data_IF_858494565555
#
_entry.id   IF_858494565555
#
_cell.length_a   1.000
_cell.length_b   1.000
_cell.length_c   1.000
_cell.angle_alpha   90.00
_cell.angle_beta   90.00
_cell.angle_gamma   90.00
#
_symmetry.space_group_name_H-M   'P 1'
#
loop_
_entity.id
_entity.type
_entity.pdbx_description
1 polymer ?
#
# COMPACT_ATOMS: atom_id res chain seq x y z
N UNK A 1 19.15 -28.08 -8.06
CA UNK A 1 19.05 -26.50 -8.44
C UNK A 1 18.44 -25.83 -7.11
N UNK A 2 18.84 -25.23 -6.26
CA UNK A 2 20.34 -24.52 -6.16
C UNK A 2 20.09 -23.67 -4.82
N UNK A 3 20.46 -23.88 -3.73
CA UNK A 3 20.14 -23.87 -2.53
C UNK A 3 21.58 -22.50 -2.40
N UNK A 4 22.44 -21.97 -3.08
CA UNK A 4 22.80 -21.15 -2.63
C UNK A 4 22.81 -20.01 -3.66
N UNK A 5 21.96 -19.81 -4.77
CA UNK A 5 21.09 -19.13 -5.37
C UNK A 5 19.55 -18.80 -4.75
N UNK A 6 18.98 -19.41 -3.77
CA UNK A 6 18.07 -19.27 -2.96
C UNK A 6 18.67 -18.42 -1.56
N UNK A 7 19.86 -18.90 -1.21
CA UNK A 7 20.06 -18.21 0.45
C UNK A 7 20.86 -16.71 -0.19
N UNK A 8 21.29 -16.48 -1.68
CA UNK A 8 21.73 -15.46 -1.82
C UNK A 8 20.89 -14.09 -2.30
N UNK A 9 19.70 -14.70 -2.35
CA UNK A 9 18.49 -14.09 -2.82
C UNK A 9 17.76 -13.61 -1.47
N UNK A 10 17.89 -14.56 -0.94
CA UNK A 10 17.27 -13.89 0.81
C UNK A 10 18.09 -13.17 1.68
N UNK A 11 19.51 -13.31 1.49
CA UNK A 11 19.95 -12.10 1.77
C UNK A 11 20.32 -10.81 1.90
N UNK A 12 19.67 -10.99 0.66
CA UNK A 12 19.69 -9.40 -1.02
C UNK A 12 17.91 -8.96 -0.32
N UNK A 13 17.23 -9.55 -0.10
CA UNK A 13 15.98 -9.17 0.75
C UNK A 13 16.19 -8.35 1.88
N UNK A 14 16.76 -9.11 2.80
CA UNK A 14 16.81 -8.97 4.26
C UNK A 14 17.66 -7.40 4.01
N UNK A 15 18.56 -7.38 3.43
CA UNK A 15 19.68 -6.38 3.30
C UNK A 15 18.44 -5.07 2.93
N UNK A 16 17.90 -5.02 1.63
CA UNK A 16 16.55 -4.18 1.12
C UNK A 16 15.84 -3.82 1.96
N UNK A 17 15.04 -4.55 3.23
CA UNK A 17 14.03 -4.40 3.76
C UNK A 17 14.75 -3.81 5.28
N UNK A 18 16.17 -3.95 5.53
CA UNK A 18 16.87 -3.08 6.35
C UNK A 18 16.88 -1.94 5.80
N UNK A 19 17.55 -1.65 4.75
CA UNK A 19 17.48 -0.27 3.65
C UNK A 19 16.23 0.54 3.83
N UNK A 20 14.99 -0.05 3.72
CA UNK A 20 13.97 0.54 3.58
C UNK A 20 13.51 0.88 5.09
N UNK A 21 13.36 0.26 5.57
CA UNK A 21 13.06 1.09 7.02
C UNK A 21 14.05 2.04 7.35
N UNK A 22 15.20 2.31 7.76
CA UNK A 22 16.23 3.43 7.56
C UNK A 22 15.69 4.60 6.65
N UNK A 23 15.46 4.26 5.48
CA UNK A 23 14.54 5.33 4.64
C UNK A 23 13.18 6.00 4.84
N UNK A 24 12.08 4.96 5.46
CA UNK A 24 11.26 5.49 5.82
C UNK A 24 11.10 5.70 7.14
N UNK A 25 12.43 5.79 8.37
CA UNK A 25 12.24 6.11 9.42
C UNK A 25 12.65 8.45 8.76
N UNK A 26 13.49 8.03 7.94
CA UNK A 26 14.40 9.40 7.50
C UNK A 26 12.73 10.31 6.86
N UNK A 27 12.06 9.71 5.69
CA UNK A 27 11.10 10.54 5.61
C UNK A 27 10.07 10.53 6.56
N UNK A 28 9.72 10.03 7.46
CA UNK A 28 8.49 10.09 8.71
C UNK A 28 9.29 11.49 9.18
N UNK A 29 10.93 11.41 9.87
CA UNK A 29 11.49 12.88 10.48
C UNK A 29 11.75 13.83 10.13
N UNK A 30 11.49 14.05 8.31
CA UNK A 30 12.56 15.55 7.85
C UNK A 30 11.28 15.54 6.52
N UNK A 31 11.18 14.46 6.01
CA UNK A 31 10.24 14.49 4.84
C UNK A 31 10.99 14.06 3.37
N UNK A 32 10.13 13.51 2.17
CA UNK A 32 11.05 12.81 1.07
C UNK A 32 11.74 13.47 0.49
N UNK A 33 11.63 15.24 0.21
CA UNK A 33 12.43 16.24 -0.59
C UNK A 33 13.47 16.33 -0.03
N UNK A 34 13.38 16.16 1.84
CA UNK A 34 15.08 16.37 2.22
C UNK A 34 15.79 15.34 2.35
N UNK A 35 15.52 14.47 2.47
CA UNK A 35 16.07 12.90 2.55
C UNK A 35 16.96 12.72 1.36
N UNK A 36 18.29 12.37 1.67
CA UNK A 36 19.19 11.84 0.69
C UNK A 36 19.94 10.18 0.41
N UNK A 37 20.03 10.01 -0.63
CA UNK A 37 20.36 8.68 -0.37
C UNK A 37 21.82 8.29 0.08
N UNK A 38 22.86 9.47 0.48
CA UNK A 38 23.69 9.30 1.75
C UNK A 38 23.31 9.50 2.57
N UNK A 39 22.70 10.08 3.59
CA UNK A 39 21.88 9.99 4.92
C UNK A 39 21.17 8.65 5.11
N UNK A 40 20.44 7.83 3.52
CA UNK A 40 19.80 6.59 3.94
C UNK A 40 21.23 5.60 4.12
N UNK A 41 21.90 5.78 3.46
CA UNK A 41 23.17 4.73 3.20
C UNK A 41 23.69 5.05 4.58
N UNK A 42 24.44 5.92 5.19
CA UNK A 42 24.95 6.20 6.21
C UNK A 42 23.58 5.48 7.51
N UNK A 43 22.45 6.15 7.68
CA UNK A 43 21.90 5.49 8.85
C UNK A 43 21.57 3.51 8.21
N UNK A 44 22.06 3.35 7.24
CA UNK A 44 21.86 1.58 6.90
C UNK A 44 23.32 0.87 7.40
N UNK A 45 23.97 1.88 7.36
CA UNK A 45 25.60 1.65 8.03
C UNK A 45 26.18 1.26 6.97
N UNK A 46 26.23 1.79 5.53
CA UNK A 46 26.47 1.51 4.55
C UNK A 46 27.09 2.52 3.47
N UNK A 47 27.96 2.62 2.42
CA UNK A 47 28.34 3.51 1.60
C UNK A 47 27.36 3.43 0.41
N UNK A 48 27.31 4.79 0.12
CA UNK A 48 26.29 4.96 -1.28
C UNK A 48 26.97 3.91 -2.03
N UNK A 49 27.62 3.94 -2.45
CA UNK A 49 27.64 2.42 -3.50
C UNK A 49 27.67 1.15 -3.06
N UNK A 50 27.97 0.79 -2.11
CA UNK A 50 27.35 -0.22 -1.52
C UNK A 50 25.49 -0.11 -1.45
N UNK A 51 24.58 0.70 -1.21
CA UNK A 51 23.23 1.25 -1.20
C UNK A 51 22.87 0.75 -2.63
N UNK A 52 23.63 1.33 -3.61
CA UNK A 52 23.22 1.32 -5.24
C UNK A 52 23.96 -0.07 -5.19
N UNK A 53 24.30 -1.06 -4.67
CA UNK A 53 24.48 -2.23 -5.16
C UNK A 53 22.85 -3.30 -4.67
N UNK A 54 21.54 -2.76 -3.95
CA UNK A 54 21.05 -3.16 -3.16
C UNK A 54 19.28 -2.53 -4.03
N UNK A 55 19.56 -0.75 -4.11
CA UNK A 55 18.24 -0.11 -4.46
C UNK A 55 18.91 0.52 -5.02
N UNK A 56 18.04 1.02 -6.34
CA UNK A 56 18.74 1.86 -7.41
C UNK A 56 18.02 3.53 -7.37
N UNK A 57 17.03 3.77 -6.41
CA UNK A 57 17.02 5.36 -6.03
C UNK A 57 16.20 5.07 -4.63
N UNK A 58 15.76 6.45 -4.14
CA UNK A 58 15.14 6.55 -2.86
C UNK A 58 13.82 6.75 -3.70
N UNK A 59 13.50 6.63 -4.91
CA UNK A 59 11.95 6.66 -5.37
C UNK A 59 11.64 4.81 -5.68
N UNK A 60 12.55 4.12 -5.61
CA UNK A 60 12.13 2.62 -5.85
C UNK A 60 11.81 2.27 -4.15
N UNK A 61 12.68 2.77 -2.79
CA UNK A 61 11.97 2.50 -2.02
C UNK A 61 11.06 2.89 -1.51
N UNK A 62 10.46 4.44 -1.81
CA UNK A 62 8.96 4.79 -1.38
C UNK A 62 8.21 3.85 -2.02
N UNK A 63 8.27 3.40 -3.77
CA UNK A 63 7.25 2.92 -4.69
C UNK A 63 6.86 1.36 -3.91
N UNK A 64 8.18 0.83 -3.52
CA UNK A 64 7.93 -0.47 -2.45
C UNK A 64 7.30 -0.74 -1.47
N UNK A 65 7.34 0.21 -1.02
CA UNK A 65 6.42 0.28 0.84
C UNK A 65 5.49 0.59 0.88
N UNK A 66 4.97 1.73 -0.44
CA UNK A 66 3.62 2.07 -0.96
C UNK A 66 3.17 0.68 -1.71
N UNK A 67 3.78 0.07 -1.68
CA UNK A 67 3.27 -1.30 -2.87
C UNK A 67 2.97 -2.60 -1.80
N UNK A 68 3.60 -2.60 -0.51
CA UNK A 68 3.35 -3.54 0.45
C UNK A 68 2.25 -4.23 0.47
N UNK A 69 1.30 -3.57 1.31
CA UNK A 69 0.12 -3.89 1.15
C UNK A 69 -0.68 -4.36 0.10
N UNK A 70 -0.59 -4.41 -0.52
CA UNK A 70 -1.52 -4.47 -1.66
C UNK A 70 -1.91 -6.34 -2.18
N UNK A 71 -1.01 -6.88 -2.13
CA UNK A 71 -0.67 -8.56 -1.87
C UNK A 71 -1.84 -8.95 -0.80
N UNK A 72 -1.65 -8.56 0.81
CA UNK A 72 -2.39 -8.75 1.41
C UNK A 72 -3.94 -8.51 1.82
N UNK A 73 -3.80 -7.46 0.93
CA UNK A 73 -5.44 -6.88 0.52
C UNK A 73 -5.75 -7.57 -0.56
N UNK A 74 -5.40 -8.16 -1.77
CA UNK A 74 -5.95 -8.94 -2.47
C UNK A 74 -5.73 -10.56 -1.91
N UNK A 75 -5.17 -11.14 -1.14
CA UNK A 75 -5.17 -12.26 -0.87
C UNK A 75 -6.39 -12.12 0.02
N UNK A 76 -7.11 -11.21 1.51
CA UNK A 76 -7.76 -11.07 2.06
C UNK A 76 -8.96 -11.23 1.22
N UNK A 77 -9.17 -10.25 0.01
CA UNK A 77 -10.28 -10.50 -0.61
C UNK A 77 -10.68 -11.54 -1.23
N UNK A 78 -9.60 -12.42 -1.60
CA UNK A 78 -9.28 -13.57 -2.37
C UNK A 78 -10.18 -14.68 -1.48
N UNK A 79 -9.80 -14.94 0.16
CA UNK A 79 -10.17 -15.28 0.85
C UNK A 79 -11.60 -15.18 1.43
N UNK A 80 -12.08 -14.22 1.21
CA UNK A 80 -13.26 -13.62 1.62
C UNK A 80 -14.79 -14.57 1.50
N UNK A 81 -15.57 -15.06 2.30
CA UNK A 81 -16.66 -15.70 1.77
C UNK A 81 -17.41 -15.71 0.78
N UNK A 82 -17.45 -16.38 -0.44
CA UNK A 82 -18.19 -16.58 -1.67
C UNK A 82 -19.65 -15.69 -2.09
N UNK A 83 -20.09 -15.53 -0.94
CA UNK A 83 -21.48 -15.00 -1.00
C UNK A 83 -21.75 -13.74 -0.10
N UNK A 84 -20.61 -13.38 0.64
CA UNK A 84 -20.06 -12.11 1.04
C UNK A 84 -20.34 -10.67 -0.15
N UNK A 85 -21.15 -9.79 0.03
CA UNK A 85 -21.01 -8.89 -0.97
C UNK A 85 -19.59 -8.27 -1.40
N UNK A 86 -18.99 -8.09 -2.69
CA UNK A 86 -17.71 -7.60 -3.09
C UNK A 86 -17.62 -6.48 -2.44
N UNK A 87 -18.42 -5.72 -1.99
CA UNK A 87 -17.82 -4.11 -1.49
C UNK A 87 -17.77 -4.33 0.19
N UNK A 88 -18.15 -5.07 0.55
CA UNK A 88 -18.53 -5.46 2.14
C UNK A 88 -17.09 -6.47 2.01
N UNK A 89 -16.90 -7.58 1.23
CA UNK A 89 -15.38 -8.21 0.93
C UNK A 89 -14.01 -7.59 0.67
N UNK A 90 -14.43 -6.06 0.21
CA UNK A 90 -13.09 -4.94 -0.33
C UNK A 90 -12.98 -4.46 1.59
N UNK A 91 -14.05 -4.21 1.99
CA UNK A 91 -13.65 -3.17 3.35
C UNK A 91 -13.11 -4.26 3.65
N UNK A 92 -13.73 -5.15 4.22
CA UNK A 92 -12.58 -6.18 4.97
C UNK A 92 -11.30 -6.71 4.66
N UNK A 93 -11.07 -6.57 3.29
CA UNK A 93 -9.82 -6.49 2.98
C UNK A 93 -8.82 -5.84 3.48
N UNK A 94 -9.33 -4.61 2.94
CA UNK A 94 -8.65 -3.17 3.83
C UNK A 94 -7.93 -2.75 4.84
N UNK A 95 -8.52 -3.91 5.83
CA UNK A 95 -7.99 -3.98 7.55
C UNK A 95 -6.54 -4.83 7.01
N UNK A 96 -6.15 -5.25 6.05
CA UNK A 96 -4.64 -5.68 5.55
C UNK A 96 -4.19 -4.39 5.90
N UNK A 97 -3.98 -3.06 5.52
CA UNK A 97 -3.63 -2.13 5.64
C UNK A 97 -4.26 -0.83 7.13
N UNK A 98 -5.57 -0.72 7.52
CA UNK A 98 -6.09 0.09 8.23
C UNK A 98 -5.18 -0.58 9.81
N UNK A 99 -5.74 -1.50 9.97
CA UNK A 99 -5.30 -2.40 11.54
C UNK A 99 -4.05 -1.98 11.86
N UNK A 100 -2.98 -2.38 10.87
CA UNK A 100 -1.61 -1.61 11.36
C UNK A 100 -1.81 0.03 11.24
N UNK A 101 -1.85 0.38 10.31
CA UNK A 101 -1.63 1.79 10.67
C UNK A 101 -2.33 2.59 12.00
N UNK A 102 -3.79 2.24 12.45
CA UNK A 102 -3.94 2.62 13.53
C UNK A 102 -3.32 2.22 15.05
N UNK A 103 -2.76 1.19 14.71
CA UNK A 103 -2.02 0.32 16.05
C UNK A 103 -0.81 1.08 15.88
N UNK A 104 0.11 1.43 15.12
CA UNK A 104 1.19 2.42 15.09
C UNK A 104 1.08 4.01 14.50
N UNK A 105 -0.05 4.13 14.98
CA UNK A 105 -0.50 5.73 14.36
C UNK A 105 0.52 6.93 14.38
N UNK A 106 1.42 6.72 15.10
CA UNK A 106 2.05 7.67 15.76
C UNK A 106 3.33 8.32 14.97
N UNK A 107 3.39 6.59 14.44
CA UNK A 107 4.69 6.10 13.77
C UNK A 107 4.70 6.62 11.71
N UNK A 108 3.14 6.21 11.81
CA UNK A 108 2.26 5.80 10.28
C UNK A 108 2.07 7.64 9.82
N UNK A 109 1.57 8.21 10.67
CA UNK A 109 0.84 9.30 10.26
C UNK A 109 1.70 10.45 9.65
N UNK A 110 3.12 10.71 10.60
CA UNK A 110 3.71 12.14 9.22
C UNK A 110 4.44 11.52 7.91
N UNK A 111 4.24 10.11 8.09
CA UNK A 111 4.40 9.50 6.62
C UNK A 111 3.13 9.96 5.53
N UNK A 112 1.78 9.46 6.30
CA UNK A 112 0.74 9.61 5.53
C UNK A 112 0.49 11.23 5.21
N UNK A 113 0.99 11.91 6.14
CA UNK A 113 1.41 13.49 5.68
C UNK A 113 2.05 13.90 4.77
N UNK A 114 3.51 13.40 4.71
CA UNK A 114 4.05 13.58 3.77
C UNK A 114 3.76 13.10 2.27
N UNK A 115 3.26 11.56 2.27
CA UNK A 115 2.29 11.40 0.82
C UNK A 115 1.40 12.37 0.26
N UNK A 116 0.61 13.17 1.30
CA UNK A 116 -0.46 14.02 0.64
C UNK A 116 0.05 15.52 0.88
N UNK A 117 1.65 15.84 1.32
CA UNK A 117 1.76 17.11 0.63
C UNK A 117 2.96 17.16 0.15
N UNK A 118 3.71 16.55 -0.23
CA UNK A 118 5.05 16.76 -0.80
C UNK A 118 4.41 16.17 -2.56
N UNK A 119 4.54 17.51 -3.27
CA UNK A 119 4.36 17.06 -4.66
C UNK A 119 5.47 15.80 -5.28
N UNK A 120 6.42 15.95 -4.92
CA UNK A 120 7.47 14.75 -5.66
C UNK A 120 6.74 13.26 -5.28
N UNK A 121 6.17 13.16 -4.45
CA UNK A 121 5.57 11.60 -4.24
C UNK A 121 4.13 11.18 -4.63
N UNK A 122 3.43 12.43 -5.48
CA UNK A 122 2.39 11.97 -6.16
C UNK A 122 2.51 11.23 -7.71
N UNK A 123 3.31 11.19 -8.13
CA UNK A 123 3.39 9.61 -9.32
C UNK A 123 3.34 8.30 -8.50
N UNK A 124 4.51 8.67 -7.55
CA UNK A 124 4.73 6.93 -6.52
C UNK A 124 3.15 6.68 -5.80
N UNK A 125 2.52 7.71 -5.62
CA UNK A 125 1.24 7.22 -4.96
C UNK A 125 0.07 7.23 -5.97
N UNK A 126 -0.08 7.72 -7.27
CA UNK A 126 -0.90 7.63 -8.73
C UNK A 126 -0.47 5.63 -8.78
N UNK A 127 1.01 5.54 -9.20
CA UNK A 127 1.34 4.66 -9.47
C UNK A 127 1.26 3.43 -8.33
N UNK A 128 1.17 3.54 -7.21
CA UNK A 128 0.43 2.72 -6.62
C UNK A 128 -0.85 2.17 -6.40
N UNK A 129 -1.50 3.11 -6.38
CA UNK A 129 -3.28 3.15 -7.10
C UNK A 129 -3.27 1.79 -8.29
N UNK A 130 -2.52 2.36 -9.04
CA UNK A 130 -3.24 2.37 -10.51
C UNK A 130 -2.43 -0.03 -10.35
N UNK A 131 -1.40 0.01 -9.48
CA UNK A 131 -1.38 -1.68 -9.03
C UNK A 131 -1.89 -2.22 -7.83
N UNK A 132 -2.04 -1.78 -7.16
CA UNK A 132 -3.52 -2.44 -6.40
C UNK A 132 -4.74 -2.88 -7.38
N UNK A 133 -4.94 -1.55 -7.88
CA UNK A 133 -6.28 -1.89 -9.02
C UNK A 133 -6.22 -3.08 -9.87
N UNK A 134 -4.63 -3.06 -10.25
CA UNK A 134 -4.20 -4.10 -10.93
C UNK A 134 -4.49 -5.60 -9.92
N UNK A 135 -4.37 -6.12 -9.11
CA UNK A 135 -4.13 -6.93 -8.49
C UNK A 135 -5.90 -7.24 -8.09
N UNK A 136 -6.61 -6.34 -7.48
CA UNK A 136 -7.80 -6.45 -6.84
C UNK A 136 -8.41 -6.86 -8.19
N UNK A 137 -8.40 -6.34 -9.23
CA UNK A 137 -9.42 -6.67 -10.14
C UNK A 137 -9.48 -8.20 -11.37
N UNK A 138 -8.58 -9.01 -11.28
CA UNK A 138 -8.80 -10.23 -11.38
C UNK A 138 -9.82 -11.17 -10.36
N UNK A 139 -9.26 -10.70 -8.79
CA UNK A 139 -10.14 -11.67 -7.66
C UNK A 139 -11.71 -10.40 -7.62
N UNK A 140 -11.85 -9.66 -8.10
CA UNK A 140 -13.32 -8.93 -8.27
C UNK A 140 -13.91 -9.64 -9.02
N UNK A 141 -13.01 -10.03 -10.54
CA UNK A 141 -14.46 -10.43 -11.65
C UNK A 141 -14.02 -12.39 -11.22
N UNK A 142 -13.93 -12.61 -10.26
CA UNK A 142 -13.67 -14.33 -10.20
C UNK A 142 -14.97 -13.61 -9.37
N UNK A 143 -15.43 -13.28 -8.25
CA UNK A 143 -15.82 -12.59 -7.51
C UNK A 143 -17.05 -12.77 -7.86
N UNK A 144 -17.71 -11.74 -9.16
CA UNK A 144 -18.60 -11.36 -9.87
C UNK A 144 -18.92 -11.68 -11.01
N UNK A 145 -18.52 -13.15 -11.19
CA UNK A 145 -18.95 -14.31 -12.27
C UNK A 145 -19.71 -15.17 -11.44
N UNK A 146 -20.48 -15.34 -11.93
CA UNK A 146 -21.76 -16.20 -11.75
C UNK A 146 -21.70 -17.35 -12.77
N UNK A 147 -22.44 -18.74 -12.72
CA UNK A 147 -22.88 -19.64 -13.52
C UNK A 147 -23.25 -19.63 -14.85
N UNK A 148 -22.27 -19.61 -16.04
CA UNK A 148 -23.33 -18.91 -17.27
C UNK A 148 -22.68 -17.24 -17.65
N UNK A 149 -21.87 -16.88 -16.90
CA UNK A 149 -21.48 -15.03 -17.25
C UNK A 149 -20.69 -14.90 -16.49
N UNK A 150 -19.67 -15.15 -16.98
CA UNK A 150 -17.93 -14.17 -16.70
C UNK A 150 -18.01 -13.33 -17.09
N UNK A 151 -17.50 -12.56 -15.86
CA UNK A 151 -17.14 -11.23 -15.76
C UNK A 151 -15.30 -11.07 -16.08
N UNK A 152 -14.76 -10.47 -16.63
CA UNK A 152 -13.21 -9.93 -16.99
C UNK A 152 -12.75 -8.74 -16.05
N UNK A 153 -11.52 -9.02 -15.93
CA UNK A 153 -10.85 -7.86 -14.87
C UNK A 153 -11.06 -6.58 -15.55
N UNK A 154 -10.98 -6.55 -16.66
CA UNK A 154 -11.55 -5.28 -17.55
C UNK A 154 -12.91 -4.68 -17.54
N UNK A 155 -13.73 -5.30 -16.68
CA UNK A 155 -15.08 -5.06 -16.74
C UNK A 155 -15.12 -3.44 -15.77
N UNK A 156 -16.06 -2.36 -16.59
CA UNK A 156 -16.20 -1.43 -15.90
C UNK A 156 -16.94 -1.61 -14.52
N UNK A 157 -17.25 -2.53 -14.46
CA UNK A 157 -18.17 -2.92 -12.46
C UNK A 157 -16.64 -3.09 -11.62
N UNK A 158 -15.81 -4.03 -12.33
CA UNK A 158 -14.90 -4.41 -11.78
C UNK A 158 -13.62 -3.07 -11.46
N UNK A 159 -13.56 -2.84 -12.65
CA UNK A 159 -12.69 -1.14 -12.71
C UNK A 159 -13.15 -0.08 -11.28
N UNK A 160 -14.37 0.12 -11.20
CA UNK A 160 -15.17 0.85 -10.54
C UNK A 160 -15.28 0.29 -8.97
N UNK A 161 -15.52 -0.64 -8.81
CA UNK A 161 -15.36 -1.21 -7.25
C UNK A 161 -13.72 -1.17 -6.59
N UNK A 162 -12.73 -1.59 -7.38
CA UNK A 162 -11.80 -1.32 -6.98
C UNK A 162 -10.98 0.02 -6.81
N UNK A 163 -11.39 1.25 -8.20
CA UNK A 163 -10.87 2.09 -7.86
C UNK A 163 -11.66 3.32 -6.79
N UNK A 164 -13.12 2.28 -6.45
CA UNK A 164 -14.02 3.38 -5.62
C UNK A 164 -13.19 3.09 -3.70
N UNK A 165 -13.11 1.66 -3.74
CA UNK A 165 -12.91 1.36 -2.32
C UNK A 165 -11.31 1.89 -2.03
N UNK A 166 -10.53 2.15 -3.11
CA UNK A 166 -8.90 2.84 -2.91
C UNK A 166 -9.48 4.18 -2.88
N UNK A 167 -10.22 4.84 -3.70
CA UNK A 167 -10.59 6.42 -3.19
C UNK A 167 -11.02 6.18 -1.46
N UNK A 168 -12.07 5.64 -0.87
CA UNK A 168 -12.51 5.92 0.27
C UNK A 168 -11.12 5.49 1.00
N UNK A 169 -10.32 4.71 1.04
CA UNK A 169 -8.61 4.65 1.84
C UNK A 169 -8.39 5.52 1.88
N UNK A 170 -8.16 6.36 0.47
CA UNK A 170 -7.22 7.30 0.58
C UNK A 170 -7.75 8.95 0.90
N UNK A 171 -8.95 8.90 1.12
CA UNK A 171 -9.72 9.80 1.70
C UNK A 171 -10.11 9.59 2.93
N UNK A 172 -10.33 8.82 3.64
CA UNK A 172 -9.86 8.17 4.70
C UNK A 172 -8.59 8.26 5.48
N UNK A 173 -7.70 8.30 4.74
CA UNK A 173 -5.98 8.38 5.05
C UNK A 173 -6.09 10.06 5.55
N UNK A 174 -6.75 11.00 4.54
CA UNK A 174 -6.69 12.24 4.50
C UNK A 174 -7.37 12.91 5.79
N UNK A 175 -8.54 12.51 5.62
CA UNK A 175 -9.32 12.68 6.94
C UNK A 175 -8.39 12.63 8.37
N UNK A 176 -7.94 11.35 8.46
CA UNK A 176 -7.11 10.88 9.24
C UNK A 176 -6.15 11.58 10.19
N UNK A 177 -5.32 11.93 9.16
CA UNK A 177 -3.94 12.50 9.25
C UNK A 177 -4.31 14.07 10.49
N UNK A 178 -5.65 14.94 9.59
CA UNK A 178 -6.06 15.84 10.89
C UNK A 178 -6.72 15.95 11.74
N UNK A 179 -6.71 14.71 12.36
CA UNK A 179 -8.02 14.27 13.20
C UNK A 179 -7.04 12.63 14.35
N UNK A 180 -6.57 13.31 15.10
CA UNK A 180 -5.47 12.22 16.03
C UNK A 180 -5.91 12.07 16.32
N UNK A 181 -7.60 11.76 17.17
CA UNK A 181 -8.09 11.25 18.28
C UNK A 181 -9.61 10.07 17.42
N UNK A 182 -9.64 10.07 16.41
CA UNK A 182 -10.16 9.00 15.36
C UNK A 182 -9.31 8.22 14.86
N UNK A 183 -10.01 6.92 14.62
CA UNK A 183 -9.44 5.48 14.01
C UNK A 183 -9.79 6.03 12.37
N UNK A 184 -8.55 5.53 12.06
CA UNK A 184 -8.76 5.62 10.57
C UNK A 184 -9.86 3.98 10.27
N UNK A 185 -10.11 3.14 10.64
CA UNK A 185 -11.03 2.03 10.72
C UNK A 185 -12.29 2.56 10.32
N UNK A 186 -12.51 3.72 11.40
CA UNK A 186 -13.91 4.50 11.23
C UNK A 186 -13.90 5.42 10.58
N UNK A 187 -12.99 6.38 9.92
CA UNK A 187 -13.29 7.12 8.66
C UNK A 187 -13.16 5.93 7.10
N UNK A 188 -12.68 4.94 7.66
CA UNK A 188 -12.64 4.33 6.40
C UNK A 188 -14.28 3.70 6.10
N UNK A 189 -14.95 3.16 6.97
CA UNK A 189 -16.34 3.01 7.24
C UNK A 189 -17.16 3.90 6.50
N UNK A 190 -16.60 5.06 6.97
CA UNK A 190 -17.68 6.09 6.67
C UNK A 190 -17.58 6.73 5.44
N UNK A 191 -16.72 6.52 4.98
CA UNK A 191 -16.12 6.46 3.53
C UNK A 191 -16.83 5.98 2.67
N UNK A 192 -16.59 4.78 3.17
CA UNK A 192 -17.11 3.49 2.33
C UNK A 192 -19.00 3.66 1.72
N UNK A 193 -19.37 3.99 3.13
CA UNK A 193 -20.91 4.34 3.13
C UNK A 193 -21.29 5.07 2.81
N UNK A 194 -20.41 6.45 2.64
CA UNK A 194 -21.16 7.09 1.44
C UNK A 194 -20.88 6.50 0.04
N UNK A 195 -19.95 6.03 -0.62
CA UNK A 195 -20.13 5.45 -1.69
C UNK A 195 -21.36 4.60 -1.82
N UNK A 196 -21.45 3.31 -1.30
CA UNK A 196 -23.11 2.96 -1.04
C UNK A 196 -23.66 2.92 -0.05
N UNK A 197 -24.73 3.82 0.11
CA UNK A 197 -25.11 4.59 1.06
C UNK A 197 -26.47 3.22 0.46
N UNK A 198 -27.08 2.76 1.79
CA UNK A 198 -28.14 1.57 1.84
C UNK A 198 -27.23 -0.14 1.82
#
# INVERSE_FOLDING_TARGET
MDGRAGWRGRARAAVRDEVSAHAWALFAQQGYEATTVEQIAEAAGMSPRTFFRYVASKDELLLERLLEHGPAVADRLAGAAPDLPAWRALRDALDAVVVPQDADAAQVRPLVTMLRDEPAVRAATAERRHRWEQLLAPVLAARLSVPGAAVTADDARVLALAGAALACLDAAQLAWVGRPAERLADLLDAAMGAVSPL
#
